data_IF_684208035925
#
_entry.id   IF_684208035925
#
_cell.length_a   1.000
_cell.length_b   1.000
_cell.length_c   1.000
_cell.angle_alpha   90.00
_cell.angle_beta   90.00
_cell.angle_gamma   90.00
#
_symmetry.space_group_name_H-M   'P 1'
#
loop_
_entity.id
_entity.type
_entity.pdbx_description
1 polymer ?
#
# COMPACT_ATOMS: atom_id res chain seq x y z
N UNK A 1 -11.33 -53.32 81.78
CA UNK A 1 -9.93 -53.11 80.84
C UNK A 1 -10.26 -52.65 79.55
N UNK A 2 -10.57 -51.39 78.72
CA UNK A 2 -10.97 -50.76 77.64
C UNK A 2 -9.82 -50.41 76.83
N UNK A 3 -9.37 -50.96 75.89
CA UNK A 3 -8.06 -50.16 75.04
C UNK A 3 -8.84 -49.47 73.96
N UNK A 4 -8.16 -47.80 74.49
CA UNK A 4 -8.52 -46.94 73.32
C UNK A 4 -7.44 -46.88 72.24
N UNK A 5 -8.18 -47.21 71.07
CA UNK A 5 -6.65 -47.10 69.97
C UNK A 5 -7.04 -45.91 69.25
N UNK A 6 -6.17 -44.80 69.43
CA UNK A 6 -6.54 -43.37 68.70
C UNK A 6 -5.99 -43.59 67.39
N UNK A 7 -6.34 -43.27 66.05
CA UNK A 7 -6.11 -42.86 64.97
C UNK A 7 -6.02 -41.91 64.41
N UNK A 8 -4.42 -41.30 64.43
CA UNK A 8 -3.77 -40.27 63.88
C UNK A 8 -4.65 -40.65 62.18
N UNK A 9 -5.27 -39.53 61.83
CA UNK A 9 -5.47 -39.10 60.51
C UNK A 9 -4.25 -37.60 59.79
N UNK A 10 -3.24 -38.34 59.04
CA UNK A 10 -2.78 -37.17 58.31
C UNK A 10 -3.10 -36.60 57.37
N UNK A 11 -3.99 -35.61 57.59
CA UNK A 11 -4.63 -34.91 56.14
C UNK A 11 -2.82 -34.12 54.81
N UNK A 12 -3.23 -34.85 54.04
CA UNK A 12 -3.00 -34.10 52.54
C UNK A 12 -3.31 -33.32 52.04
N UNK A 13 -3.08 -31.81 52.41
CA UNK A 13 -3.21 -30.64 52.04
C UNK A 13 -2.84 -30.95 50.49
N UNK A 14 -3.63 -31.05 49.43
CA UNK A 14 -3.48 -30.56 48.28
C UNK A 14 -3.37 -29.33 47.42
N UNK A 15 -2.26 -28.62 47.78
CA UNK A 15 -1.76 -27.29 46.98
C UNK A 15 -3.01 -27.17 45.63
N UNK A 16 -4.39 -26.57 45.35
CA UNK A 16 -3.98 -26.17 44.20
C UNK A 16 -3.54 -25.49 43.86
N UNK A 17 -2.54 -25.32 42.69
CA UNK A 17 -1.91 -24.07 41.79
C UNK A 17 -2.96 -23.81 40.92
N UNK A 18 -3.71 -22.90 41.17
CA UNK A 18 -4.32 -22.15 39.96
C UNK A 18 -3.77 -21.71 38.89
N UNK A 19 -3.64 -22.35 38.05
CA UNK A 19 -3.03 -21.64 36.97
C UNK A 19 -3.01 -20.53 36.19
N UNK A 20 -1.82 -19.75 36.26
CA UNK A 20 -1.71 -18.26 35.39
C UNK A 20 -2.38 -18.30 34.54
N UNK A 21 -3.58 -17.14 35.53
CA UNK A 21 -4.57 -16.64 33.47
C UNK A 21 -3.61 -15.93 33.37
N UNK A 22 -3.91 -16.12 32.29
CA UNK A 22 -3.14 -15.29 31.11
C UNK A 22 -4.04 -13.97 30.88
N UNK A 23 -3.64 -13.01 31.57
CA UNK A 23 -4.05 -11.57 31.66
C UNK A 23 -4.35 -11.29 29.94
N UNK A 24 -5.68 -11.22 29.30
CA UNK A 24 -5.83 -10.84 28.17
C UNK A 24 -5.73 -9.63 28.04
N UNK A 25 -5.35 -8.52 28.07
CA UNK A 25 -4.99 -7.00 27.68
C UNK A 25 -6.14 -7.12 27.16
N UNK A 26 -7.15 -6.55 27.31
CA UNK A 26 -8.56 -6.76 26.67
C UNK A 26 -8.10 -5.08 26.52
N UNK A 27 -7.57 -4.05 26.11
CA UNK A 27 -7.32 -2.79 25.77
C UNK A 27 -7.72 -2.59 24.82
N UNK A 28 -9.50 -1.61 24.58
CA UNK A 28 -10.09 -1.16 24.06
C UNK A 28 -9.18 -0.84 22.90
N UNK A 29 -9.97 -0.71 21.02
CA UNK A 29 -8.81 0.12 20.30
C UNK A 29 -9.22 1.28 20.32
N UNK A 30 -7.92 2.06 20.14
CA UNK A 30 -8.11 3.50 20.12
C UNK A 30 -9.06 3.96 19.01
N UNK A 31 -9.62 5.37 18.97
CA UNK A 31 -10.02 5.85 18.33
C UNK A 31 -9.10 6.88 17.14
N UNK A 32 -8.75 6.63 16.33
CA UNK A 32 -7.63 7.30 15.29
C UNK A 32 -8.30 7.91 14.60
N UNK A 33 -6.99 8.84 14.51
CA UNK A 33 -7.23 10.00 13.42
C UNK A 33 -6.15 10.02 12.44
N UNK A 34 -5.95 10.28 11.54
CA UNK A 34 -4.38 10.11 10.80
C UNK A 34 -4.63 10.94 9.38
N UNK A 35 -4.45 12.31 9.15
CA UNK A 35 -3.76 12.92 8.06
C UNK A 35 -3.40 11.77 6.86
N UNK A 36 -2.76 10.94 7.43
CA UNK A 36 -1.83 10.23 6.22
C UNK A 36 -2.61 8.56 5.73
N UNK A 37 -2.67 9.45 4.14
CA UNK A 37 -3.63 8.13 3.39
C UNK A 37 -3.25 6.67 3.35
N UNK A 38 -1.83 6.43 4.08
CA UNK A 38 -1.27 5.49 3.47
C UNK A 38 -2.03 4.99 5.08
N UNK A 39 -1.44 5.29 6.37
CA UNK A 39 -2.25 4.98 7.22
C UNK A 39 -3.42 4.65 7.22
N UNK A 40 -4.40 5.23 6.69
CA UNK A 40 -6.09 5.17 6.67
C UNK A 40 -6.24 4.21 5.78
N UNK A 41 -5.15 3.81 4.87
CA UNK A 41 -5.88 2.66 4.05
C UNK A 41 -5.11 1.54 4.65
N UNK A 42 -4.06 1.30 5.47
CA UNK A 42 -3.48 0.15 6.02
C UNK A 42 -4.56 -0.54 7.46
N UNK A 43 -4.76 0.37 8.01
CA UNK A 43 -5.95 0.36 9.28
C UNK A 43 -7.39 -0.10 8.41
N UNK A 44 -7.56 0.08 7.31
CA UNK A 44 -8.82 -0.23 6.55
C UNK A 44 -8.66 -1.95 6.62
N UNK A 45 -7.30 -1.49 5.60
CA UNK A 45 -7.38 -3.02 5.39
C UNK A 45 -6.60 -4.01 6.40
N UNK A 46 -6.16 -3.58 7.62
CA UNK A 46 -6.23 -4.67 8.57
C UNK A 46 -7.72 -4.56 9.40
N UNK A 47 -8.88 -3.91 8.96
CA UNK A 47 -9.86 -3.89 9.42
C UNK A 47 -10.74 -3.08 10.43
N UNK A 48 -9.51 -2.24 10.78
CA UNK A 48 -10.06 -0.86 11.92
C UNK A 48 -9.83 0.13 11.56
N UNK A 49 -10.47 0.82 11.05
CA UNK A 49 -10.64 2.14 10.03
C UNK A 49 -10.62 3.11 11.18
N UNK A 50 -9.90 4.13 11.11
CA UNK A 50 -9.35 5.51 11.48
C UNK A 50 -11.39 5.99 11.38
N UNK A 51 -11.26 6.72 12.36
CA UNK A 51 -12.68 7.61 12.75
C UNK A 51 -12.62 8.99 11.89
N UNK A 52 -11.19 9.71 11.73
CA UNK A 52 -10.79 10.73 11.20
C UNK A 52 -9.87 10.73 10.23
N UNK A 53 -10.39 11.16 8.80
CA UNK A 53 -8.85 11.25 7.76
C UNK A 53 -8.98 12.39 7.03
N UNK A 54 -8.10 13.06 6.65
CA UNK A 54 -8.21 14.18 5.66
C UNK A 54 -8.04 13.90 3.92
N UNK A 55 -8.71 14.62 3.20
CA UNK A 55 -8.89 14.60 2.13
C UNK A 55 -9.60 13.43 1.36
N UNK A 56 -10.83 12.96 2.13
CA UNK A 56 -11.63 11.57 1.46
C UNK A 56 -11.68 11.74 0.53
N UNK A 57 -12.55 12.73 -0.60
CA UNK A 57 -12.83 12.69 -1.59
C UNK A 57 -11.66 12.15 -2.81
N UNK A 58 -10.67 13.64 -2.31
CA UNK A 58 -9.14 12.88 -3.13
C UNK A 58 -8.59 11.47 -2.74
N UNK A 59 -8.79 10.85 -1.51
CA UNK A 59 -8.42 9.56 -1.50
C UNK A 59 -9.09 8.41 -2.41
N UNK A 60 -10.17 8.72 -2.51
CA UNK A 60 -11.12 7.94 -3.63
C UNK A 60 -10.62 7.93 -4.95
N UNK A 61 -9.99 9.25 -5.46
CA UNK A 61 -9.98 9.87 -6.96
C UNK A 61 -8.34 9.26 -7.06
N UNK A 62 -7.10 9.37 -6.22
CA UNK A 62 -5.84 8.60 -6.39
C UNK A 62 -5.59 7.45 -6.02
N UNK A 63 -6.22 7.20 -4.59
CA UNK A 63 -5.81 6.24 -4.16
C UNK A 63 -6.56 4.47 -4.33
N UNK A 64 -8.09 4.94 -4.03
CA UNK A 64 -9.05 4.28 -4.58
C UNK A 64 -9.74 3.24 -4.05
N UNK A 65 -8.58 2.45 -2.97
CA UNK A 65 -8.36 0.97 -2.53
C UNK A 65 -8.02 1.13 -1.52
N UNK A 66 -7.54 0.05 -0.10
CA UNK A 66 -9.19 -0.06 0.03
C UNK A 66 -9.99 1.08 0.59
N UNK A 67 -11.35 0.52 0.10
CA UNK A 67 -12.42 2.04 0.39
C UNK A 67 -12.64 2.32 1.85
N UNK A 68 -12.41 3.82 1.83
CA UNK A 68 -12.90 4.41 3.32
C UNK A 68 -14.10 4.19 2.97
N UNK A 69 -14.37 3.59 4.95
CA UNK A 69 -16.10 3.36 5.29
C UNK A 69 -16.47 4.95 5.23
N UNK A 70 -18.05 4.61 4.90
CA UNK A 70 -18.73 5.89 4.94
C UNK A 70 -19.20 6.93 6.55
N UNK A 71 -18.73 5.66 7.52
CA UNK A 71 -18.46 6.48 8.87
C UNK A 71 -17.34 6.65 9.41
N UNK A 72 -15.91 7.15 8.59
CA UNK A 72 -14.76 7.81 8.72
C UNK A 72 -15.23 9.49 8.21
N UNK A 73 -15.03 10.20 9.14
CA UNK A 73 -15.15 11.64 9.05
C UNK A 73 -13.79 12.01 7.97
N UNK A 74 -14.27 13.37 7.24
CA UNK A 74 -13.40 13.88 6.36
C UNK A 74 -13.17 15.19 7.20
N UNK A 75 -12.02 15.54 7.67
CA UNK A 75 -11.20 16.58 8.39
C UNK A 75 -11.04 18.03 7.56
N UNK A 76 -11.38 17.62 5.92
CA UNK A 76 -10.87 18.91 5.15
C UNK A 76 -9.95 18.40 4.57
N UNK A 77 -9.17 19.11 4.12
CA UNK A 77 -7.49 18.82 3.84
C UNK A 77 -6.24 18.52 4.50
N UNK A 78 -5.88 17.23 4.03
CA UNK A 78 -4.74 16.48 4.87
C UNK A 78 -3.94 17.58 5.42
N UNK A 79 -3.16 18.65 4.40
CA UNK A 79 -2.23 19.63 5.03
C UNK A 79 -2.99 20.47 5.86
N UNK A 80 -3.80 20.54 6.02
CA UNK A 80 -4.50 21.92 6.54
C UNK A 80 -5.84 21.46 7.18
N UNK A 81 -6.34 20.71 8.06
CA UNK A 81 -7.42 20.17 8.36
C UNK A 81 -8.11 20.99 8.94
N UNK A 82 -9.56 21.01 9.20
CA UNK A 82 -10.71 22.35 9.61
C UNK A 82 -10.18 22.00 11.24
N UNK A 83 -10.03 22.67 12.13
CA UNK A 83 -9.74 22.63 13.52
C UNK A 83 -11.06 22.83 14.26
N UNK A 84 -12.25 23.29 13.60
CA UNK A 84 -13.50 23.08 14.07
C UNK A 84 -14.14 21.48 14.01
N UNK A 85 -13.79 21.15 13.09
CA UNK A 85 -14.38 20.08 12.82
C UNK A 85 -13.61 18.98 14.05
N UNK A 86 -12.59 19.03 13.51
CA UNK A 86 -11.45 18.03 14.39
C UNK A 86 -12.11 18.19 15.85
N UNK A 87 -12.61 19.27 16.67
CA UNK A 87 -12.39 19.44 17.88
C UNK A 87 -14.13 19.11 18.04
N UNK A 88 -14.46 18.77 17.34
CA UNK A 88 -16.04 17.72 17.81
C UNK A 88 -16.21 17.00 17.78
N UNK A 89 -14.81 15.76 17.05
CA UNK A 89 -14.52 14.19 17.22
C UNK A 89 -13.91 13.70 18.62
N UNK A 90 -14.46 12.61 18.94
CA UNK A 90 -13.92 11.78 19.90
C UNK A 90 -12.74 11.08 19.54
N UNK A 91 -11.93 11.67 19.69
CA UNK A 91 -10.29 10.89 19.20
C UNK A 91 -9.55 10.64 19.96
N UNK A 92 -9.13 9.22 20.28
CA UNK A 92 -7.95 8.99 21.43
C UNK A 92 -6.43 9.23 21.21
N UNK A 93 -6.25 9.11 19.56
CA UNK A 93 -4.77 9.06 18.85
C UNK A 93 -4.52 9.72 17.89
N UNK A 94 -3.76 10.16 17.30
CA UNK A 94 -3.40 10.65 16.28
C UNK A 94 -2.56 9.64 15.53
N UNK A 95 -2.34 9.20 14.64
CA UNK A 95 -1.23 8.53 14.11
C UNK A 95 -0.84 9.63 12.92
N UNK A 96 0.51 9.68 12.34
CA UNK A 96 0.72 10.55 11.37
C UNK A 96 2.27 10.11 10.76
N UNK A 97 3.13 10.71 10.07
CA UNK A 97 4.24 10.54 9.55
C UNK A 97 4.94 11.88 9.86
N UNK A 98 6.39 12.02 9.70
CA UNK A 98 7.21 13.08 9.89
C UNK A 98 6.65 14.84 9.11
N UNK A 99 6.31 14.24 7.76
CA UNK A 99 5.51 14.76 6.57
C UNK A 99 4.31 15.86 6.98
N UNK A 100 3.88 15.39 7.69
CA UNK A 100 2.60 16.15 8.84
C UNK A 100 2.75 16.81 10.01
N UNK A 101 4.67 16.69 10.49
CA UNK A 101 4.65 17.49 11.60
C UNK A 101 4.24 19.20 12.24
N UNK A 102 3.99 19.66 11.33
CA UNK A 102 3.51 21.03 11.25
C UNK A 102 1.92 21.32 11.47
N UNK A 103 1.32 20.18 11.98
CA UNK A 103 -0.07 20.27 12.29
C UNK A 103 -0.13 19.53 13.64
N UNK A 104 1.36 18.92 13.89
CA UNK A 104 0.76 18.51 16.01
C UNK A 104 0.50 19.70 16.62
N UNK A 105 1.15 20.96 16.35
CA UNK A 105 0.25 22.19 17.44
C UNK A 105 -1.33 22.01 17.58
N UNK A 106 -2.10 22.14 16.28
CA UNK A 106 -3.30 21.29 16.49
C UNK A 106 -4.04 20.73 17.21
N UNK A 107 -3.26 18.93 17.75
CA UNK A 107 -3.83 18.25 18.15
C UNK A 107 -3.93 17.85 19.44
N UNK A 108 -3.01 19.32 20.07
CA UNK A 108 -3.59 19.80 21.39
C UNK A 108 -2.13 18.65 22.45
N UNK A 109 -3.14 17.76 23.59
CA UNK A 109 -2.75 16.73 24.06
C UNK A 109 -2.89 15.55 23.67
N UNK A 110 -3.41 15.10 22.50
CA UNK A 110 -3.49 14.02 21.99
C UNK A 110 -2.21 13.36 22.01
N UNK A 111 -2.19 12.29 21.75
CA UNK A 111 -1.07 11.28 22.04
C UNK A 111 -1.20 10.80 20.69
N UNK A 112 0.41 11.33 20.15
CA UNK A 112 0.98 11.18 18.39
C UNK A 112 2.05 10.15 18.08
N UNK A 113 1.22 8.99 17.52
CA UNK A 113 2.20 8.34 16.94
C UNK A 113 2.91 8.30 15.89
N UNK A 114 4.27 8.71 15.06
CA UNK A 114 4.72 8.70 14.31
C UNK A 114 5.52 7.60 13.20
N UNK A 115 4.47 7.29 12.53
CA UNK A 115 4.94 5.57 11.82
C UNK A 115 5.24 6.01 9.59
N UNK A 116 6.24 5.99 9.67
CA UNK A 116 6.72 5.79 8.39
C UNK A 116 6.30 4.60 7.60
N UNK A 117 5.73 4.43 6.80
CA UNK A 117 5.12 3.49 5.41
C UNK A 117 6.02 3.80 4.37
N UNK A 118 7.17 4.31 4.02
CA UNK A 118 7.93 4.20 3.42
C UNK A 118 9.06 3.41 3.45
N UNK A 119 9.99 2.80 2.20
CA UNK A 119 11.32 2.85 2.33
C UNK A 119 12.79 3.49 2.22
N UNK A 120 13.35 3.81 3.19
CA UNK A 120 14.82 4.58 3.18
C UNK A 120 15.86 4.33 2.17
N UNK A 121 15.25 2.89 1.53
CA UNK A 121 17.22 1.90 0.95
C UNK A 121 17.06 2.50 -0.65
N UNK A 122 17.93 2.51 -0.85
CA UNK A 122 18.06 2.70 -2.36
C UNK A 122 17.48 1.54 -3.11
N UNK A 123 16.74 0.20 -2.87
CA UNK A 123 15.98 -0.58 -3.40
C UNK A 123 15.19 -1.00 -1.89
N UNK A 124 13.81 -0.72 -2.47
CA UNK A 124 12.96 -0.75 -1.33
C UNK A 124 13.05 -3.02 -1.12
N UNK A 125 12.49 -3.41 -0.18
CA UNK A 125 11.88 -4.56 0.51
C UNK A 125 11.20 -4.83 0.77
N UNK A 126 10.00 -6.35 0.73
CA UNK A 126 9.36 -6.36 1.96
C UNK A 126 9.85 -6.39 3.17
N UNK A 127 10.86 -6.57 3.75
CA UNK A 127 10.84 -6.63 4.91
C UNK A 127 11.34 -5.19 5.65
N UNK A 128 11.22 -4.00 4.75
CA UNK A 128 11.39 -2.79 5.08
C UNK A 128 10.54 -2.30 5.80
N UNK A 129 8.75 -3.21 5.41
CA UNK A 129 7.49 -2.76 5.66
C UNK A 129 7.24 -3.51 7.08
N UNK A 130 7.73 -4.67 7.12
CA UNK A 130 7.26 -5.80 8.02
C UNK A 130 7.16 -4.84 9.40
N UNK A 131 8.24 -4.16 10.15
CA UNK A 131 8.48 -3.29 11.57
C UNK A 131 7.46 -2.17 11.48
N UNK A 132 7.47 -1.20 10.56
CA UNK A 132 6.18 0.03 10.45
C UNK A 132 4.78 -0.59 10.20
N UNK A 133 4.56 -2.00 9.86
CA UNK A 133 3.03 -2.46 9.71
C UNK A 133 2.63 -2.91 11.35
N UNK A 134 3.66 -3.58 11.92
CA UNK A 134 3.76 -4.15 12.91
C UNK A 134 3.63 -3.05 14.12
N UNK A 135 4.32 -2.26 13.74
CA UNK A 135 4.17 -0.90 15.25
C UNK A 135 3.16 -0.25 14.62
N UNK A 136 2.29 -0.23 13.62
CA UNK A 136 0.71 0.55 13.51
C UNK A 136 -0.33 -0.56 14.13
N UNK A 137 -0.41 -1.70 14.25
CA UNK A 137 -1.09 -2.95 14.72
C UNK A 137 -0.86 -2.74 16.69
N UNK A 138 0.41 -2.21 16.68
CA UNK A 138 0.55 -2.19 18.35
C UNK A 138 0.10 -0.42 18.73
N UNK A 139 0.64 0.05 18.43
CA UNK A 139 -0.03 1.40 18.37
C UNK A 139 -2.13 1.25 18.67
N UNK A 140 -2.67 0.81 17.83
CA UNK A 140 -3.73 0.01 18.15
C UNK A 140 -4.26 -0.57 18.48
N UNK A 141 -3.70 -1.09 19.45
CA UNK A 141 -4.04 -2.47 20.24
C UNK A 141 -4.30 -3.88 19.27
N UNK A 142 -3.64 -3.84 18.13
CA UNK A 142 -3.80 -5.13 17.36
C UNK A 142 -2.79 -5.69 16.57
N UNK A 143 -1.85 -5.99 17.22
CA UNK A 143 -0.59 -6.58 16.88
C UNK A 143 -0.79 -8.02 16.30
N UNK A 144 -1.63 -8.77 16.46
CA UNK A 144 -1.79 -10.40 15.88
C UNK A 144 -2.58 -9.61 14.42
N UNK A 145 -3.67 -8.79 14.15
CA UNK A 145 -4.12 -7.93 12.88
C UNK A 145 -3.25 -7.46 11.86
N UNK A 146 -1.76 -7.09 12.34
CA UNK A 146 -1.26 -6.34 11.35
C UNK A 146 0.06 -7.79 10.67
N UNK A 147 0.36 -8.46 12.09
CA UNK A 147 0.86 -9.56 11.61
C UNK A 147 0.02 -10.50 10.25
N UNK A 148 -1.22 -11.17 11.14
CA UNK A 148 -1.99 -11.59 10.04
C UNK A 148 -2.18 -11.16 8.81
N UNK A 149 -2.44 -9.13 8.76
CA UNK A 149 -2.50 -8.39 7.52
C UNK A 149 -0.87 -9.03 6.61
N UNK A 150 -0.08 -8.88 7.11
CA UNK A 150 1.21 -8.81 6.64
C UNK A 150 1.65 -10.49 5.95
N UNK A 151 1.13 -11.42 6.54
CA UNK A 151 0.94 -12.96 6.15
C UNK A 151 0.22 -13.16 4.58
N UNK A 152 -1.43 -12.56 5.12
CA UNK A 152 -2.20 -12.72 4.20
C UNK A 152 -1.56 -11.84 2.72
N UNK A 153 -1.41 -10.62 3.42
CA UNK A 153 -1.09 -9.73 1.88
C UNK A 153 0.01 -10.32 1.21
N UNK A 154 1.27 -10.87 1.92
CA UNK A 154 2.08 -11.37 1.02
C UNK A 154 2.14 -12.52 0.23
N UNK A 155 0.91 -13.47 0.86
CA UNK A 155 0.38 -14.57 -0.03
C UNK A 155 -0.52 -14.34 -0.75
N UNK A 156 -1.07 -12.93 -1.20
CA UNK A 156 -2.24 -12.65 -1.87
C UNK A 156 -1.53 -12.39 -2.94
N UNK A 157 -0.73 -11.07 -2.77
CA UNK A 157 0.46 -10.79 -4.02
C UNK A 157 1.41 -11.93 -4.68
N UNK A 158 1.73 -12.92 -3.97
CA UNK A 158 2.00 -14.31 -4.79
C UNK A 158 0.91 -14.92 -5.20
N UNK A 159 0.24 -15.05 -5.03
CA UNK A 159 -1.24 -15.69 -6.05
C UNK A 159 -1.39 -14.74 -6.96
N UNK A 160 -1.53 -13.69 -6.99
CA UNK A 160 -1.51 -12.63 -7.96
C UNK A 160 -0.38 -12.78 -9.11
N UNK A 161 0.72 -12.76 -8.83
CA UNK A 161 1.66 -13.09 -9.26
C UNK A 161 1.88 -14.08 -10.27
N UNK A 162 1.02 -15.94 -9.81
CA UNK A 162 1.11 -16.69 -10.22
C UNK A 162 -0.10 -16.59 -11.18
N UNK A 163 -0.98 -16.09 -11.14
CA UNK A 163 -2.04 -15.50 -11.92
C UNK A 163 -2.13 -14.61 -13.67
N UNK A 164 -0.90 -14.11 -12.74
CA UNK A 164 -0.44 -12.84 -13.89
C UNK A 164 0.50 -13.93 -15.26
N UNK A 165 1.36 -14.65 -14.21
CA UNK A 165 2.33 -15.74 -15.37
C UNK A 165 1.25 -16.83 -15.70
N UNK A 166 -0.26 -16.79 -15.56
CA UNK A 166 -0.62 -18.45 -16.35
C UNK A 166 -1.31 -17.51 -17.49
N UNK A 167 -1.42 -16.07 -17.93
CA UNK A 167 -2.08 -15.04 -18.43
C UNK A 167 -1.05 -14.72 -19.62
N UNK A 168 0.16 -14.21 -19.20
CA UNK A 168 1.42 -13.29 -19.88
C UNK A 168 2.60 -14.20 -19.45
N UNK A 169 2.70 -15.48 -19.73
CA UNK A 169 4.04 -16.53 -19.33
C UNK A 169 5.14 -15.64 -19.88
N UNK A 170 5.31 -15.11 -20.68
CA UNK A 170 6.50 -14.30 -21.68
C UNK A 170 7.34 -12.85 -20.89
N UNK A 171 6.15 -12.18 -20.29
CA UNK A 171 6.44 -10.56 -19.48
C UNK A 171 7.20 -11.12 -18.13
N UNK A 172 8.08 -10.30 -18.17
CA UNK A 172 8.78 -10.72 -16.68
C UNK A 172 9.62 -8.98 -16.66
N UNK A 173 9.53 -8.43 -17.46
CA UNK A 173 10.04 -7.02 -16.65
C UNK A 173 8.99 -5.78 -16.85
N UNK A 174 8.67 -5.10 -15.88
CA UNK A 174 8.09 -3.74 -16.20
C UNK A 174 8.31 -2.51 -15.88
N UNK A 175 8.18 -1.54 -16.97
CA UNK A 175 8.84 -0.08 -16.58
C UNK A 175 7.21 0.54 -15.98
N UNK A 176 7.07 0.96 -14.61
CA UNK A 176 5.94 1.27 -14.84
C UNK A 176 6.09 2.97 -14.66
N UNK A 177 5.29 4.10 -15.31
CA UNK A 177 5.05 5.15 -15.61
C UNK A 177 3.87 5.52 -15.14
N UNK A 178 3.91 7.23 -14.57
CA UNK A 178 2.95 8.07 -14.39
C UNK A 178 2.85 9.16 -15.40
N UNK A 179 2.23 9.29 -16.39
CA UNK A 179 2.08 11.05 -16.99
C UNK A 179 2.27 11.92 -16.29
N UNK A 180 2.64 12.91 -16.48
CA UNK A 180 2.22 14.37 -16.01
C UNK A 180 2.01 15.34 -16.98
N UNK A 181 2.78 15.42 -18.22
CA UNK A 181 1.81 15.70 -19.61
C UNK A 181 2.27 15.06 -20.22
N UNK A 182 1.94 15.61 -21.90
CA UNK A 182 2.23 15.23 -23.50
C UNK A 182 3.97 14.15 -22.98
N UNK A 183 4.92 15.09 -22.45
CA UNK A 183 6.64 14.84 -22.73
C UNK A 183 7.28 14.55 -21.24
N UNK A 184 6.79 14.73 -20.02
CA UNK A 184 6.97 14.56 -18.45
C UNK A 184 6.30 13.42 -18.11
N UNK A 185 6.98 12.59 -17.88
CA UNK A 185 6.84 11.60 -16.87
C UNK A 185 7.33 11.24 -15.24
N UNK A 186 6.79 10.41 -14.41
CA UNK A 186 7.67 10.57 -12.86
C UNK A 186 7.52 8.42 -13.89
N UNK A 187 8.89 8.07 -13.62
CA UNK A 187 9.31 6.81 -13.79
C UNK A 187 9.50 6.37 -12.48
N UNK A 188 8.65 5.08 -11.45
CA UNK A 188 8.71 4.26 -10.31
C UNK A 188 9.89 3.55 -10.53
N UNK A 189 10.47 4.09 -9.18
CA UNK A 189 12.37 3.39 -8.92
C UNK A 189 12.35 2.22 -7.97
N UNK A 190 13.83 1.96 -8.11
CA UNK A 190 13.62 0.62 -7.49
C UNK A 190 13.42 1.10 -5.42
N UNK A 191 13.34 2.43 -5.21
CA UNK A 191 12.60 2.60 -3.84
C UNK A 191 11.36 2.72 -3.76
N UNK A 192 10.42 2.36 -5.03
CA UNK A 192 9.28 2.85 -4.50
C UNK A 192 8.67 1.22 -4.43
N UNK A 193 7.19 1.91 -3.96
CA UNK A 193 6.78 0.27 -3.15
C UNK A 193 6.08 -0.44 -4.46
N UNK A 194 6.58 -0.58 -5.74
CA UNK A 194 5.83 -1.56 -6.70
C UNK A 194 7.41 -2.02 -6.82
N UNK A 195 8.79 -1.67 -6.23
CA UNK A 195 9.65 -2.89 -6.41
C UNK A 195 9.34 -3.98 -5.36
N UNK A 196 8.96 -3.97 -3.91
CA UNK A 196 8.95 -5.60 -3.42
C UNK A 196 7.44 -5.87 -3.32
N UNK A 197 6.40 -5.49 -4.44
CA UNK A 197 5.17 -5.85 -4.83
C UNK A 197 5.46 -6.50 -5.99
N UNK A 198 6.37 -6.81 -6.93
CA UNK A 198 6.52 -7.20 -8.34
C UNK A 198 7.90 -8.04 -8.01
N UNK A 199 8.93 -7.97 -7.04
CA UNK A 199 9.77 -9.01 -6.48
C UNK A 199 8.82 -10.34 -5.66
N UNK A 200 7.86 -10.21 -5.14
CA UNK A 200 6.91 -10.86 -4.68
C UNK A 200 5.97 -12.05 -5.79
N UNK A 201 5.75 -11.13 -7.04
CA UNK A 201 5.01 -11.59 -8.08
C UNK A 201 6.14 -12.81 -8.68
N UNK A 202 7.31 -11.84 -8.42
CA UNK A 202 8.23 -12.62 -9.57
C UNK A 202 8.31 -11.68 -10.85
N UNK A 203 8.23 -10.84 -10.67
CA UNK A 203 8.56 -9.89 -11.94
C UNK A 203 9.68 -8.76 -11.83
N UNK A 204 10.06 -8.34 -12.55
CA UNK A 204 11.76 -7.35 -12.24
C UNK A 204 11.09 -6.03 -13.12
N UNK A 205 11.49 -4.91 -11.74
CA UNK A 205 11.02 -3.73 -11.97
C UNK A 205 12.16 -2.81 -13.01
N UNK A 206 11.92 -2.52 -13.85
CA UNK A 206 12.85 -1.44 -15.03
C UNK A 206 12.70 0.11 -14.18
N UNK A 207 14.02 0.48 -14.23
CA UNK A 207 14.38 1.93 -14.00
C UNK A 207 15.42 2.13 -14.44
N UNK A 208 15.45 3.78 -15.03
CA UNK A 208 16.54 4.29 -15.38
C UNK A 208 17.55 5.07 -14.31
N UNK A 209 16.94 5.29 -13.31
CA UNK A 209 17.56 6.10 -12.09
C UNK A 209 17.04 5.48 -10.52
N UNK A 210 17.66 5.90 -9.79
CA UNK A 210 17.24 6.16 -8.49
C UNK A 210 15.86 7.32 -8.17
N UNK A 211 15.57 6.40 -7.74
CA UNK A 211 14.32 7.78 -7.30
C UNK A 211 14.75 8.61 -6.26
N UNK A 212 13.63 9.40 -6.09
CA UNK A 212 13.57 10.76 -5.30
C UNK A 212 13.37 9.80 -4.01
N UNK A 213 12.51 11.15 -3.25
CA UNK A 213 12.40 10.35 -1.73
C UNK A 213 10.53 9.68 -1.59
N UNK A 214 10.19 9.87 -3.03
CA UNK A 214 8.57 9.53 -3.41
C UNK A 214 9.23 8.49 -4.18
N UNK A 215 10.17 7.77 -4.09
CA UNK A 215 10.11 6.81 -4.99
C UNK A 215 9.84 6.54 -6.95
N UNK A 216 10.04 8.03 -7.34
CA UNK A 216 10.21 7.97 -8.62
C UNK A 216 11.58 8.85 -8.88
N UNK A 217 11.61 8.80 -9.98
CA UNK A 217 12.42 9.79 -11.43
C UNK A 217 11.52 10.24 -12.21
N UNK A 218 12.06 11.74 -12.64
CA UNK A 218 11.56 12.19 -13.94
C UNK A 218 12.13 11.90 -14.89
N UNK A 219 11.30 11.72 -16.19
CA UNK A 219 11.61 11.08 -17.50
C UNK A 219 11.01 11.85 -18.25
N UNK A 220 12.10 12.11 -19.92
CA UNK A 220 11.00 12.63 -21.13
C UNK A 220 10.69 11.19 -21.62
N UNK A 221 9.49 11.73 -21.97
CA UNK A 221 8.53 10.77 -22.98
C UNK A 221 9.71 10.21 -24.27
N UNK A 222 10.65 10.65 -24.87
CA UNK A 222 11.62 10.15 -25.80
C UNK A 222 12.48 9.50 -24.40
N UNK A 223 13.05 9.41 -23.90
CA UNK A 223 13.81 8.25 -22.64
C UNK A 223 13.30 6.98 -23.07
N UNK A 224 11.80 7.13 -23.22
CA UNK A 224 11.41 5.46 -23.27
C UNK A 224 11.68 5.06 -24.28
N UNK A 225 12.45 5.35 -25.40
CA UNK A 225 13.48 4.48 -26.11
C UNK A 225 14.28 3.78 -25.61
N UNK A 226 15.11 4.10 -24.38
CA UNK A 226 15.83 3.88 -23.67
C UNK A 226 15.44 2.42 -23.06
N UNK A 227 13.99 1.70 -23.06
CA UNK A 227 13.88 0.21 -22.66
C UNK A 227 14.12 -0.50 -23.61
N UNK A 228 14.38 -1.62 -22.96
CA UNK A 228 14.81 -3.16 -24.10
C UNK A 228 13.46 -3.18 -24.60
N UNK A 229 13.27 -4.18 -25.40
CA UNK A 229 11.99 -4.87 -26.60
C UNK A 229 11.09 -5.90 -25.51
N UNK A 230 12.08 -6.59 -24.90
CA UNK A 230 11.19 -7.22 -24.20
C UNK A 230 10.80 -6.77 -22.02
N UNK A 231 10.57 -5.45 -22.29
CA UNK A 231 10.01 -4.68 -21.36
C UNK A 231 8.84 -4.05 -21.43
N UNK A 232 7.76 -4.30 -20.96
CA UNK A 232 6.21 -3.71 -21.25
C UNK A 232 6.19 -2.40 -20.36
N UNK A 233 5.55 -1.51 -20.90
CA UNK A 233 5.11 -0.22 -20.48
C UNK A 233 4.15 -0.26 -19.85
N UNK A 234 3.98 -0.27 -18.59
CA UNK A 234 2.77 0.18 -17.57
C UNK A 234 2.66 1.48 -17.05
N UNK A 235 1.47 2.00 -17.60
CA UNK A 235 0.76 3.41 -17.34
C UNK A 235 0.13 3.29 -16.58
N UNK A 236 0.44 3.87 -15.11
CA UNK A 236 -0.62 4.23 -13.90
C UNK A 236 -1.54 5.82 -14.27
N UNK A 237 -2.90 5.76 -13.86
CA UNK A 237 -3.83 6.75 -14.24
C UNK A 237 -3.81 7.82 -12.86
N UNK A 238 -4.06 8.52 -12.92
CA UNK A 238 -4.97 9.34 -13.69
C UNK A 238 -3.64 9.75 -15.34
N UNK A 239 -4.57 9.70 -16.29
CA UNK A 239 -4.26 10.16 -17.66
C UNK A 239 -5.79 10.02 -18.39
N UNK A 240 -6.05 11.77 -18.85
CA UNK A 240 -6.81 12.14 -19.09
C UNK A 240 -7.23 12.07 -20.68
N UNK A 241 -8.44 11.63 -21.07
CA UNK A 241 -8.81 11.46 -22.96
C UNK A 241 -8.09 12.59 -23.37
N UNK A 242 -8.07 13.62 -23.13
CA UNK A 242 -7.04 14.58 -24.34
C UNK A 242 -5.89 14.41 -23.91
N UNK A 243 -5.71 13.48 -22.98
CA UNK A 243 -3.54 13.79 -23.07
C UNK A 243 -3.70 12.30 -23.89
N UNK A 244 -4.39 11.35 -23.54
CA UNK A 244 -4.21 10.48 -24.67
C UNK A 244 -4.04 10.07 -26.40
N UNK A 245 -5.11 10.95 -26.32
CA UNK A 245 -5.47 11.68 -27.75
C UNK A 245 -4.30 12.53 -28.04
N UNK A 246 -3.75 13.56 -27.45
CA UNK A 246 -2.45 13.90 -27.82
C UNK A 246 -1.40 13.01 -28.11
N UNK A 247 -1.20 11.90 -26.89
CA UNK A 247 -0.14 11.38 -27.05
C UNK A 247 -0.42 10.37 -28.52
N UNK A 248 -1.39 9.68 -28.64
CA UNK A 248 -1.72 9.30 -30.11
C UNK A 248 -1.29 9.90 -31.43
N UNK A 249 -1.66 10.87 -31.50
CA UNK A 249 -1.17 11.71 -32.56
C UNK A 249 0.73 12.56 -32.40
N UNK A 250 1.43 12.07 -31.39
CA UNK A 250 2.59 12.35 -31.08
C UNK A 250 3.60 11.62 -31.89
N UNK A 251 4.27 11.89 -33.51
CA UNK A 251 5.46 11.44 -33.46
C UNK A 251 6.53 10.67 -33.13
N UNK A 252 6.55 11.40 -31.38
CA UNK A 252 7.51 10.40 -30.74
C UNK A 252 7.03 9.52 -29.74
N UNK A 253 5.26 9.32 -29.87
CA UNK A 253 4.54 8.09 -29.43
C UNK A 253 4.75 7.14 -30.30
N UNK A 254 4.09 7.48 -31.54
CA UNK A 254 4.30 7.02 -32.70
C UNK A 254 5.34 5.92 -33.04
N UNK A 255 6.84 6.44 -32.85
CA UNK A 255 8.03 6.21 -33.44
C UNK A 255 8.83 5.41 -31.95
N UNK A 256 8.33 5.14 -30.96
CA UNK A 256 7.85 4.49 -29.57
C UNK A 256 7.43 3.02 -29.65
N UNK A 257 6.59 3.43 -31.29
CA UNK A 257 5.45 2.06 -31.37
C UNK A 257 4.23 1.83 -30.27
N UNK A 258 4.12 2.29 -28.98
CA UNK A 258 2.90 2.03 -28.42
C UNK A 258 1.74 2.60 -28.65
N UNK A 259 0.27 2.04 -28.21
CA UNK A 259 -0.95 2.39 -28.43
C UNK A 259 -2.12 2.21 -27.10
N UNK A 260 -2.42 2.92 -26.91
CA UNK A 260 -3.55 2.74 -26.28
C UNK A 260 -5.20 2.34 -26.74
N UNK A 261 -4.68 1.82 -27.69
CA UNK A 261 -5.90 1.77 -28.43
C UNK A 261 -5.75 -0.25 -28.90
N UNK A 262 -6.49 -0.84 -27.68
CA UNK A 262 -7.08 -1.92 -28.17
C UNK A 262 -6.93 -3.11 -29.05
N UNK A 263 -8.18 -2.30 -29.90
CA UNK A 263 -8.85 -2.62 -31.15
C UNK A 263 -8.05 -2.57 -32.19
N UNK A 264 -6.84 -1.64 -32.09
CA UNK A 264 -6.19 -1.14 -33.36
C UNK A 264 -5.13 -2.73 -34.14
N UNK A 265 -5.47 -3.20 -35.08
CA UNK A 265 -4.71 -3.71 -35.94
C UNK A 265 -3.21 -3.61 -35.88
N UNK A 266 -2.46 -2.07 -35.24
CA UNK A 266 -0.97 -1.96 -35.07
C UNK A 266 -0.91 -2.37 -33.44
N UNK A 267 -1.91 -2.35 -32.60
CA UNK A 267 -1.62 -2.99 -30.97
C UNK A 267 -0.78 -4.46 -30.90
N UNK A 268 -1.20 -5.49 -31.97
CA UNK A 268 -0.48 -6.46 -32.16
C UNK A 268 0.65 -6.74 -32.17
N UNK A 269 1.33 -5.64 -32.95
CA UNK A 269 2.40 -5.67 -33.71
C UNK A 269 3.53 -4.46 -32.75
N UNK A 270 2.67 -3.51 -32.14
CA UNK A 270 2.89 -2.51 -30.84
C UNK A 270 4.19 -2.85 -29.77
N UNK A 271 4.65 -2.28 -29.39
CA UNK A 271 5.75 -2.77 -27.93
C UNK A 271 4.55 -3.01 -26.51
N UNK A 272 4.76 -3.85 -26.07
CA UNK A 272 4.23 -4.18 -25.03
C UNK A 272 3.48 -2.98 -23.71
N UNK A 273 2.26 -2.70 -23.85
CA UNK A 273 1.56 -1.91 -22.85
C UNK A 273 0.27 -2.46 -22.26
N UNK A 274 0.10 -1.61 -21.08
CA UNK A 274 -0.77 -1.72 -20.37
C UNK A 274 -0.92 -0.60 -19.28
N UNK A 275 -2.40 0.04 -19.55
CA UNK A 275 -2.97 1.12 -18.51
C UNK A 275 -3.47 0.45 -17.15
N UNK A 276 -2.95 0.91 -16.44
CA UNK A 276 -3.43 0.28 -15.13
C UNK A 276 -4.52 1.67 -14.16
N UNK A 277 -5.91 1.76 -13.78
CA UNK A 277 -6.51 2.72 -12.95
C UNK A 277 -5.42 3.01 -12.10
N UNK A 278 -5.88 4.03 -11.63
CA UNK A 278 -4.68 4.87 -10.43
C UNK A 278 -4.32 4.04 -9.21
N UNK A 279 -2.70 3.92 -8.96
CA UNK A 279 -2.30 3.13 -8.04
C UNK A 279 -1.30 3.86 -7.31
N UNK A 280 -1.63 4.41 -5.78
CA UNK A 280 -0.53 4.94 -5.21
C UNK A 280 0.69 4.27 -4.78
N UNK A 281 1.54 5.03 -4.89
CA UNK A 281 2.64 4.21 -4.85
C UNK A 281 3.49 4.90 -3.35
N UNK A 282 2.48 5.08 -1.99
CA UNK A 282 2.63 5.99 -0.55
C UNK A 282 1.86 5.25 0.45
N UNK A 283 1.36 3.89 0.40
CA UNK A 283 0.63 3.46 1.77
C UNK A 283 1.16 1.99 1.88
N UNK A 284 2.16 2.23 1.92
CA UNK A 284 3.24 0.58 2.46
C UNK A 284 2.28 -0.41 1.66
N UNK A 285 2.27 -1.66 2.62
CA UNK A 285 1.91 -3.17 1.81
C UNK A 285 0.20 -2.81 1.30
N UNK A 286 -0.21 -2.00 1.90
CA UNK A 286 -1.90 -2.01 0.78
C UNK A 286 -1.66 -1.18 -0.52
N UNK A 287 -0.55 -0.11 -1.00
CA UNK A 287 -0.28 -0.10 -2.47
C UNK A 287 0.41 -0.90 -2.88
N UNK A 288 1.04 -2.10 -2.29
CA UNK A 288 1.49 -3.28 -3.16
C UNK A 288 0.14 -4.44 -3.45
N UNK A 289 -0.61 -4.63 -2.51
CA UNK A 289 -1.94 -5.21 -2.84
C UNK A 289 -2.71 -4.77 -3.87
N UNK A 290 -2.73 -3.23 -3.96
CA UNK A 290 -3.65 -2.82 -4.98
C UNK A 290 -3.06 -2.90 -6.27
N UNK A 291 -1.60 -2.60 -6.42
CA UNK A 291 -0.40 -2.93 -7.37
C UNK A 291 -0.65 -4.57 -8.06
N UNK A 292 -0.67 -5.57 -7.19
CA UNK A 292 -0.78 -6.57 -7.33
C UNK A 292 -2.02 -6.90 -8.49
N UNK A 293 -3.25 -6.32 -7.42
CA UNK A 293 -4.42 -7.15 -7.98
C UNK A 293 -5.01 -6.18 -9.17
N UNK A 294 -4.44 -5.10 -9.71
CA UNK A 294 -4.25 -4.58 -10.93
C UNK A 294 -3.42 -4.92 -11.76
N UNK A 295 -2.37 -5.40 -11.80
CA UNK A 295 -1.44 -6.01 -13.02
C UNK A 295 -2.06 -7.69 -13.27
N UNK A 296 -2.25 -8.42 -12.12
CA UNK A 296 -3.28 -9.67 -12.17
C UNK A 296 -4.90 -9.27 -13.25
N UNK A 297 -5.50 -8.41 -12.66
CA UNK A 297 -6.30 -8.21 -14.18
C UNK A 297 -6.36 -7.21 -15.41
N UNK A 298 -5.14 -6.36 -15.46
CA UNK A 298 -4.73 -5.92 -16.58
C UNK A 298 -4.61 -6.81 -17.75
N UNK A 299 -5.36 -5.47 -19.13
CA UNK A 299 -5.29 -6.03 -19.97
C UNK A 299 -4.05 -5.07 -20.82
N UNK A 300 -2.62 -6.05 -21.23
CA UNK A 300 -1.75 -5.73 -21.85
C UNK A 300 -1.81 -6.39 -23.27
N UNK A 301 -1.55 -5.25 -24.31
CA UNK A 301 -1.45 -4.75 -25.46
C UNK A 301 -0.41 -4.40 -26.29
N UNK A 302 0.10 -4.50 -27.42
CA UNK A 302 1.52 -4.96 -27.96
C UNK A 302 1.45 -6.53 -27.91
N UNK A 303 3.40 -6.57 -28.33
CA UNK A 303 3.57 -7.63 -28.27
C UNK A 303 3.52 -8.47 -27.05
N UNK A 304 3.02 -9.04 -26.62
CA UNK A 304 3.27 -10.35 -25.35
C UNK A 304 3.94 -11.06 -25.22
N UNK A 305 4.81 -11.58 -26.24
CA UNK A 305 5.30 -13.00 -26.76
C UNK A 305 7.12 -11.96 -26.16
N UNK A 306 7.15 -12.05 -25.66
CA UNK A 306 8.82 -10.95 -25.64
C UNK A 306 9.53 -12.11 -24.92
#
# INVERSE_FOLDING_TARGET
VALCASLLLSGCQSSDATPPQSASNNQSTPKVMTPDWGIAATLVAMGYPPVAMGDKPFYKEWVGKPLIPATTYDVGTRYQPNPEMFSQLDIDLVIDRAFYEHLRPMYGELPIHSIELNSTNRVATWDDFIEPTLELGRSINQPKAAQDYLDNSKNQIAQAGQTFHSRYPHIKKLAVVQFADTNNLRMFSYNSLFQPALDVMGLELVAFADGNEWGFSPIMLGDLAKLDDDTCLVVVEPIGDLLKLELESSLVWQRLNYSFDEDSKSASKGRCLALLPATWNNSGVASMNVLADRLMNATFVGNTDL
#
